data_IF_548845744138
#
_entry.id   IF_548845744138
#
_cell.length_a   1.000
_cell.length_b   1.000
_cell.length_c   1.000
_cell.angle_alpha   90.00
_cell.angle_beta   90.00
_cell.angle_gamma   90.00
#
_symmetry.space_group_name_H-M   'P 1'
#
loop_
_entity.id
_entity.type
_entity.pdbx_description
1 polymer ?
#
# COMPACT_ATOMS: atom_id res chain seq x y z
N UNK A 1 -10.44 -2.64 2.95
CA UNK A 1 -10.72 -1.19 2.80
C UNK A 1 -11.19 -0.48 3.61
N UNK A 2 -12.63 -0.10 3.89
CA UNK A 2 -13.32 0.74 4.37
C UNK A 2 -12.89 0.65 6.09
N UNK A 3 -12.59 -0.81 6.62
CA UNK A 3 -11.99 -0.87 7.90
C UNK A 3 -10.50 0.00 8.14
N UNK A 4 -9.53 -0.39 7.18
CA UNK A 4 -8.35 0.30 7.16
C UNK A 4 -8.57 1.97 7.20
N UNK A 5 -9.39 2.39 5.73
CA UNK A 5 -9.75 4.06 5.81
C UNK A 5 -9.98 4.22 7.11
N UNK A 6 -11.20 3.63 8.27
CA UNK A 6 -11.48 4.02 9.23
C UNK A 6 -10.84 3.95 10.49
N UNK A 7 -9.80 3.22 10.67
CA UNK A 7 -8.84 3.36 11.61
C UNK A 7 -7.67 4.47 11.26
N UNK A 8 -7.26 4.75 9.99
CA UNK A 8 -6.59 5.50 9.73
C UNK A 8 -7.10 7.12 9.42
N UNK A 9 -8.80 7.10 9.74
CA UNK A 9 -9.30 8.65 10.01
C UNK A 9 -8.96 8.47 11.96
N UNK A 10 -9.42 7.93 11.96
CA UNK A 10 -9.08 8.14 13.70
C UNK A 10 -7.81 8.18 13.99
N UNK A 11 -6.97 7.49 13.62
CA UNK A 11 -5.71 7.68 14.29
C UNK A 11 -4.92 9.17 13.38
N UNK A 12 -5.73 10.11 12.72
CA UNK A 12 -5.79 11.24 12.48
C UNK A 12 -6.21 12.10 13.17
N UNK A 13 -7.35 11.92 13.75
CA UNK A 13 -7.81 12.66 14.91
C UNK A 13 -7.23 12.45 16.14
N UNK A 14 -6.28 11.16 16.72
CA UNK A 14 -5.60 11.36 17.92
C UNK A 14 -4.42 11.95 17.78
N UNK A 15 -3.84 12.35 15.90
CA UNK A 15 -3.02 12.89 16.19
C UNK A 15 -2.89 14.84 16.17
N UNK A 16 -4.45 15.25 15.64
CA UNK A 16 -4.87 16.62 16.06
C UNK A 16 -4.73 16.45 17.53
N UNK A 17 -5.29 15.87 18.77
CA UNK A 17 -5.34 15.46 19.94
C UNK A 17 -3.73 16.10 20.47
N UNK A 18 -2.61 14.91 20.09
CA UNK A 18 -1.55 15.16 20.41
C UNK A 18 -0.82 16.49 19.78
N UNK A 19 -0.73 16.68 18.81
CA UNK A 19 -0.29 18.75 18.22
C UNK A 19 -1.55 19.63 19.05
N UNK A 20 -2.51 19.28 19.65
CA UNK A 20 -3.36 20.45 20.67
C UNK A 20 -2.51 20.47 21.76
N UNK A 21 -1.83 19.23 22.06
CA UNK A 21 -1.16 19.66 23.87
C UNK A 21 0.11 19.82 23.54
N UNK A 22 0.55 19.70 22.21
CA UNK A 22 2.54 20.31 22.25
C UNK A 22 2.84 21.59 22.48
N UNK A 23 1.56 22.82 22.68
CA UNK A 23 2.00 23.64 23.12
C UNK A 23 1.84 24.50 24.77
N UNK A 24 1.05 23.39 25.44
CA UNK A 24 0.71 23.45 27.06
C UNK A 24 1.92 22.21 27.04
N UNK A 25 2.54 21.38 26.31
CA UNK A 25 3.15 20.47 26.72
C UNK A 25 4.77 20.95 27.11
N UNK A 26 5.17 21.98 25.72
CA UNK A 26 6.00 22.80 26.18
C UNK A 26 6.18 24.03 26.68
N UNK A 27 4.90 24.69 27.30
CA UNK A 27 4.88 25.90 28.51
C UNK A 27 5.38 24.88 30.06
N UNK A 28 4.85 23.90 30.37
CA UNK A 28 5.16 22.90 31.21
C UNK A 28 6.33 22.83 31.46
N UNK A 29 7.07 22.18 30.09
CA UNK A 29 8.33 21.86 30.32
C UNK A 29 9.02 22.83 30.80
N UNK A 30 8.79 24.23 30.10
CA UNK A 30 9.71 25.54 29.96
C UNK A 30 9.90 26.05 31.59
N UNK A 31 8.25 25.92 32.10
CA UNK A 31 8.30 26.28 33.24
C UNK A 31 8.88 25.32 34.44
N UNK A 32 8.79 24.08 34.06
CA UNK A 32 9.20 23.11 35.33
C UNK A 32 10.54 23.30 35.44
N UNK A 33 11.69 23.79 33.70
CA UNK A 33 13.40 23.59 33.95
C UNK A 33 13.32 24.86 34.63
N UNK A 34 12.70 25.89 34.58
CA UNK A 34 12.67 27.32 35.16
C UNK A 34 12.76 26.87 36.81
N UNK A 35 11.99 26.49 37.40
CA UNK A 35 11.24 26.37 38.59
C UNK A 35 12.18 25.50 39.29
N UNK A 36 13.02 24.27 38.40
CA UNK A 36 13.92 23.59 39.09
C UNK A 36 15.07 24.01 39.41
N UNK A 37 15.75 25.30 38.27
CA UNK A 37 16.82 25.88 37.46
C UNK A 37 17.61 25.61 39.52
N UNK A 38 18.71 25.67 39.74
CA UNK A 38 19.70 25.51 40.32
C UNK A 38 19.72 25.12 41.59
N UNK A 39 18.22 24.97 42.03
CA UNK A 39 17.37 24.40 43.40
C UNK A 39 18.70 22.94 43.54
N UNK A 40 18.26 22.73 44.95
CA UNK A 40 19.46 21.58 45.51
C UNK A 40 18.01 20.51 46.36
N UNK A 41 17.23 21.44 46.62
CA UNK A 41 16.15 20.79 47.55
C UNK A 41 15.54 19.41 47.14
N UNK A 42 15.52 18.10 47.82
CA UNK A 42 15.10 17.27 47.50
C UNK A 42 13.63 17.21 46.62
N UNK A 43 12.92 17.97 47.00
CA UNK A 43 11.62 18.60 46.11
C UNK A 43 11.75 18.95 44.65
N UNK A 44 12.74 19.42 44.43
CA UNK A 44 13.01 19.85 43.32
C UNK A 44 13.86 18.82 42.18
N UNK A 45 14.52 18.02 43.01
CA UNK A 45 15.55 16.90 41.93
C UNK A 45 14.07 15.83 42.37
N UNK A 46 13.16 15.69 42.59
CA UNK A 46 12.26 15.29 42.45
C UNK A 46 11.39 15.19 41.28
N UNK A 47 11.18 16.63 40.84
CA UNK A 47 10.44 17.13 39.76
C UNK A 47 10.81 17.34 38.79
N UNK A 48 12.32 17.44 39.32
CA UNK A 48 13.30 17.42 37.94
C UNK A 48 13.25 15.82 37.07
N UNK A 49 13.18 14.64 38.21
CA UNK A 49 13.25 13.08 38.04
C UNK A 49 11.52 13.43 37.14
N UNK A 50 10.49 13.96 37.97
CA UNK A 50 8.79 13.88 36.64
C UNK A 50 8.92 14.39 35.70
N UNK A 51 9.72 15.47 35.56
CA UNK A 51 9.76 16.00 34.18
C UNK A 51 10.84 15.44 33.21
N UNK A 52 11.56 14.86 33.78
CA UNK A 52 12.28 13.77 32.67
C UNK A 52 11.55 12.38 32.21
N UNK A 53 10.82 12.04 32.93
CA UNK A 53 10.17 10.83 33.04
C UNK A 53 8.69 11.06 32.09
N UNK A 54 8.37 12.64 32.00
CA UNK A 54 6.93 13.20 31.25
C UNK A 54 7.56 13.31 29.90
N UNK A 55 8.57 13.74 29.69
CA UNK A 55 9.70 13.74 28.76
C UNK A 55 9.93 12.74 27.59
N UNK A 56 10.12 11.66 27.98
CA UNK A 56 10.47 10.30 27.84
C UNK A 56 9.02 9.99 26.74
N UNK A 57 8.06 10.04 28.10
CA UNK A 57 6.50 9.89 27.80
C UNK A 57 6.22 10.65 26.44
N UNK A 58 6.59 11.47 26.52
CA UNK A 58 5.78 12.51 25.02
C UNK A 58 6.53 11.99 24.04
N UNK A 59 8.01 11.76 24.01
CA UNK A 59 8.39 11.14 23.26
C UNK A 59 7.97 9.75 22.24
N UNK A 60 7.44 9.25 23.73
CA UNK A 60 7.69 7.62 23.47
C UNK A 60 5.97 7.38 22.34
N UNK A 61 5.07 8.26 23.49
CA UNK A 61 3.90 8.76 22.51
C UNK A 61 4.35 8.76 20.97
N UNK A 62 4.63 9.75 21.00
CA UNK A 62 4.99 10.42 19.08
C UNK A 62 5.37 9.38 18.60
N UNK A 63 6.91 8.02 19.17
CA UNK A 63 6.80 7.48 18.31
C UNK A 63 6.18 5.92 18.21
N UNK A 64 5.02 5.97 18.90
CA UNK A 64 4.12 4.89 19.08
C UNK A 64 2.89 5.70 17.89
N UNK A 65 2.67 6.55 18.11
CA UNK A 65 2.04 7.15 17.19
C UNK A 65 2.24 7.20 15.56
N UNK A 66 3.37 7.34 15.11
CA UNK A 66 4.27 6.90 14.18
C UNK A 66 3.98 5.65 13.67
N UNK A 67 4.62 5.18 14.36
CA UNK A 67 5.00 3.20 14.18
C UNK A 67 3.74 2.88 13.65
N UNK A 68 2.18 3.22 14.42
CA UNK A 68 1.02 3.06 14.60
C UNK A 68 0.29 3.44 12.82
N UNK A 69 0.77 4.52 12.66
CA UNK A 69 0.51 5.11 11.35
C UNK A 69 0.72 4.16 10.04
N UNK A 70 2.37 4.09 10.34
CA UNK A 70 3.24 3.38 9.38
C UNK A 70 2.23 1.96 9.01
N UNK A 71 2.35 1.13 10.09
CA UNK A 71 1.70 0.01 10.23
C UNK A 71 0.46 -0.41 9.52
N UNK A 72 -0.76 0.87 9.42
CA UNK A 72 -1.99 0.92 8.82
C UNK A 72 -1.91 1.44 7.80
N UNK A 73 -1.02 2.55 7.37
CA UNK A 73 -0.78 2.83 6.04
C UNK A 73 -0.42 1.33 5.04
N UNK A 74 0.63 0.63 5.69
CA UNK A 74 1.37 -0.69 4.99
C UNK A 74 -0.05 -1.58 5.06
N UNK A 75 -0.64 -1.76 5.83
CA UNK A 75 -2.00 -2.65 5.98
C UNK A 75 -2.94 -2.36 4.69
N UNK A 76 -3.29 -1.12 5.06
CA UNK A 76 -3.90 -0.27 3.56
C UNK A 76 -3.74 -0.35 2.24
N UNK A 77 -2.06 -0.15 2.00
CA UNK A 77 -1.08 -0.52 0.25
C UNK A 77 -1.60 -2.13 0.61
N UNK A 78 -1.31 -2.92 1.03
CA UNK A 78 -1.41 -4.09 0.68
C UNK A 78 -3.10 -4.83 0.64
N UNK A 79 -3.92 -4.28 0.93
CA UNK A 79 -5.09 -4.78 0.79
C UNK A 79 -6.10 -3.83 -0.52
N UNK A 80 -5.14 -2.93 -1.12
CA UNK A 80 -5.20 -1.82 -2.36
C UNK A 80 -4.57 -3.12 -3.20
N UNK A 81 -3.40 -3.43 -3.26
CA UNK A 81 -2.47 -4.59 -4.10
C UNK A 81 -3.19 -5.76 -4.32
N UNK A 82 -3.76 -5.96 -3.33
CA UNK A 82 -4.16 -7.65 -3.42
C UNK A 82 -5.62 -7.47 -4.32
N UNK A 83 -6.58 -6.39 -4.05
CA UNK A 83 -7.53 -5.99 -4.78
C UNK A 83 -7.14 -6.00 -6.34
N UNK A 84 -6.08 -5.23 -6.22
CA UNK A 84 -5.88 -4.62 -7.78
C UNK A 84 -5.25 -5.58 -8.74
N UNK A 85 -4.28 -6.58 -8.06
CA UNK A 85 -3.81 -7.36 -8.48
C UNK A 85 -4.77 -9.28 -8.59
N UNK A 86 -5.96 -8.94 -7.80
CA UNK A 86 -7.04 -9.86 -8.20
C UNK A 86 -7.71 -9.74 -9.39
N UNK A 87 -8.07 -8.56 -9.91
CA UNK A 87 -8.62 -7.96 -10.91
C UNK A 87 -7.81 -7.97 -11.90
N UNK A 88 -6.21 -8.16 -12.28
CA UNK A 88 -5.34 -8.31 -13.05
C UNK A 88 -4.98 -9.77 -13.35
N UNK A 89 -5.31 -10.82 -12.20
CA UNK A 89 -4.98 -11.91 -12.92
C UNK A 89 -7.07 -12.37 -13.21
N UNK A 90 -7.75 -11.76 -12.73
CA UNK A 90 -8.93 -12.13 -13.47
C UNK A 90 -8.95 -11.63 -15.22
N UNK A 91 -8.11 -10.71 -15.75
CA UNK A 91 -8.42 -10.48 -16.93
C UNK A 91 -7.29 -11.18 -17.50
N UNK A 92 -6.12 -11.49 -16.97
CA UNK A 92 -4.96 -12.76 -17.29
C UNK A 92 -5.59 -13.61 -17.85
N UNK A 93 -6.59 -14.67 -16.63
CA UNK A 93 -7.51 -15.59 -16.55
C UNK A 93 -8.29 -15.50 -17.95
N UNK A 94 -8.62 -14.30 -18.58
CA UNK A 94 -9.35 -14.53 -19.70
C UNK A 94 -8.93 -14.34 -20.61
N UNK A 95 -7.72 -13.64 -20.92
CA UNK A 95 -7.02 -14.07 -21.90
C UNK A 95 -6.20 -15.52 -22.18
N UNK A 96 -5.78 -16.13 -21.24
CA UNK A 96 -5.43 -17.82 -21.30
C UNK A 96 -6.54 -18.50 -21.96
N UNK A 97 -7.69 -18.40 -21.45
CA UNK A 97 -9.07 -19.26 -21.57
C UNK A 97 -9.11 -19.11 -23.21
N UNK A 98 -9.06 -17.36 -23.65
CA UNK A 98 -9.26 -17.05 -25.10
C UNK A 98 -8.04 -18.03 -26.23
N UNK A 99 -6.68 -17.74 -25.43
CA UNK A 99 -5.32 -18.17 -26.76
C UNK A 99 -5.25 -19.62 -26.10
N UNK A 100 -6.04 -20.10 -25.56
CA UNK A 100 -6.11 -21.88 -24.92
C UNK A 100 -7.16 -22.43 -26.84
N UNK A 101 -7.72 -21.76 -26.99
CA UNK A 101 -8.35 -21.78 -28.28
C UNK A 101 -7.93 -22.59 -29.19
N UNK A 102 -7.30 -24.01 -29.62
CA UNK A 102 -6.75 -24.35 -30.86
C UNK A 102 -8.03 -24.21 -32.11
N UNK A 103 -9.11 -23.77 -32.75
CA UNK A 103 -9.93 -24.22 -33.90
C UNK A 103 -9.10 -24.05 -35.25
N UNK A 104 -8.81 -24.71 -36.07
CA UNK A 104 -8.88 -24.45 -37.11
C UNK A 104 -10.27 -23.90 -38.10
N UNK A 105 -10.74 -22.97 -39.23
CA UNK A 105 -12.01 -22.39 -39.83
C UNK A 105 -11.13 -24.21 -40.49
N UNK A 106 -12.73 -24.10 -41.03
CA UNK A 106 -13.27 -25.40 -42.13
C UNK A 106 -14.25 -24.88 -43.51
N UNK A 107 -14.06 -23.38 -43.24
CA UNK A 107 -14.66 -22.52 -44.11
C UNK A 107 -14.15 -20.98 -44.28
N UNK A 108 -14.28 -20.45 -45.25
CA UNK A 108 -13.99 -18.95 -45.42
C UNK A 108 -15.04 -18.73 -44.20
N UNK A 109 -16.02 -18.17 -44.24
CA UNK A 109 -16.66 -17.30 -43.91
C UNK A 109 -16.82 -17.77 -41.77
N UNK A 110 -16.07 -18.99 -41.39
CA UNK A 110 -15.64 -19.36 -40.38
C UNK A 110 -14.38 -18.82 -40.18
N UNK A 111 -13.21 -18.56 -40.98
CA UNK A 111 -11.95 -18.07 -40.65
C UNK A 111 -12.27 -16.06 -40.23
N UNK A 112 -13.05 -15.65 -41.49
CA UNK A 112 -13.17 -14.00 -41.13
C UNK A 112 -13.89 -14.18 -39.70
N UNK A 113 -15.02 -14.97 -39.47
CA UNK A 113 -15.33 -14.87 -38.09
C UNK A 113 -14.22 -14.49 -37.20
N UNK A 114 -13.47 -16.11 -36.73
CA UNK A 114 -12.58 -15.99 -35.93
C UNK A 114 -11.56 -14.86 -36.12
N UNK A 115 -11.28 -14.14 -37.37
CA UNK A 115 -10.34 -13.24 -37.58
C UNK A 115 -11.13 -11.64 -36.57
N UNK A 116 -12.23 -11.59 -37.11
CA UNK A 116 -12.89 -10.47 -36.39
C UNK A 116 -12.66 -10.64 -34.91
N UNK A 117 -13.52 -11.90 -33.99
CA UNK A 117 -13.37 -12.15 -32.59
C UNK A 117 -11.82 -11.90 -32.26
N UNK A 118 -10.81 -12.19 -33.06
CA UNK A 118 -9.40 -11.97 -32.88
C UNK A 118 -9.20 -10.47 -32.83
N UNK A 119 -9.60 -10.29 -33.48
CA UNK A 119 -9.41 -8.52 -33.17
C UNK A 119 -10.40 -7.88 -32.08
N UNK A 120 -11.46 -8.38 -31.81
CA UNK A 120 -12.35 -7.83 -30.40
C UNK A 120 -11.62 -7.95 -29.69
N UNK A 121 -10.71 -9.28 -29.17
CA UNK A 121 -9.69 -9.52 -28.44
C UNK A 121 -8.86 -8.94 -28.07
N UNK A 122 -7.78 -8.33 -28.78
CA UNK A 122 -7.15 -7.52 -28.95
C UNK A 122 -7.24 -6.79 -28.37
N UNK A 123 -7.69 -5.52 -28.94
CA UNK A 123 -8.51 -4.79 -28.50
C UNK A 123 -8.82 -4.47 -27.09
N UNK A 124 -9.51 -5.73 -26.46
CA UNK A 124 -9.74 -5.75 -25.36
C UNK A 124 -8.90 -6.17 -24.15
N UNK A 125 -7.31 -6.69 -25.03
CA UNK A 125 -6.56 -7.03 -24.23
C UNK A 125 -6.06 -5.66 -23.95
N UNK A 126 -5.61 -5.20 -24.72
CA UNK A 126 -4.93 -3.79 -24.98
C UNK A 126 -5.51 -2.98 -23.54
N UNK A 127 -7.14 -3.03 -24.26
CA UNK A 127 -7.25 -1.90 -23.11
C UNK A 127 -7.90 -2.58 -21.57
N UNK A 128 -7.60 -3.56 -21.59
CA UNK A 128 -7.30 -4.12 -20.08
C UNK A 128 -5.33 -4.16 -19.75
N UNK A 129 -4.63 -4.14 -20.43
CA UNK A 129 -3.45 -3.95 -20.36
C UNK A 129 -2.66 -2.88 -19.12
N UNK A 130 -3.32 -1.62 -19.36
CA UNK A 130 -3.10 -0.36 -18.10
C UNK A 130 -3.57 -0.72 -16.55
N UNK A 131 -4.38 -1.99 -16.63
CA UNK A 131 -4.77 -1.82 -15.41
C UNK A 131 -3.95 -3.15 -14.80
N UNK A 132 -3.32 -3.93 -15.52
CA UNK A 132 -2.12 -5.05 -15.09
C UNK A 132 -1.01 -4.16 -14.99
N UNK A 133 -0.47 -3.52 -15.74
CA UNK A 133 0.39 -2.48 -15.53
C UNK A 133 0.81 -1.62 -14.40
N UNK A 134 -0.66 -0.98 -13.93
CA UNK A 134 -0.63 -0.42 -12.90
C UNK A 134 -0.56 -1.11 -11.30
N UNK A 135 -0.68 -2.77 -11.41
CA UNK A 135 -0.70 -3.32 -10.00
C UNK A 135 1.24 -3.59 -10.75
N UNK A 136 1.44 -3.47 -11.03
CA UNK A 136 2.88 -3.99 -11.18
C UNK A 136 3.58 -2.76 -10.81
N UNK A 137 3.52 -1.73 -11.76
CA UNK A 137 4.13 -0.72 -10.87
C UNK A 137 3.60 -0.45 -9.26
N UNK A 138 2.36 -0.45 -9.39
CA UNK A 138 2.14 -0.49 -7.76
C UNK A 138 3.06 -1.37 -6.36
N UNK A 139 2.81 -2.50 -7.02
CA UNK A 139 3.79 -3.49 -6.53
C UNK A 139 4.98 -3.07 -6.06
N UNK A 140 5.35 -3.07 -7.49
CA UNK A 140 7.46 -2.42 -7.17
C UNK A 140 7.51 -1.52 -6.58
N UNK A 141 6.83 -0.04 -6.42
CA UNK A 141 6.87 0.45 -5.46
C UNK A 141 6.87 0.61 -4.18
N UNK A 142 5.62 -0.79 -3.87
CA UNK A 142 5.65 -1.30 -2.26
C UNK A 142 7.21 -1.97 -1.81
N UNK A 143 7.70 -2.23 -2.69
CA UNK A 143 8.75 -3.55 -2.30
C UNK A 143 9.92 -2.09 -2.59
N UNK A 144 10.29 -0.68 -2.85
CA UNK A 144 11.43 -0.36 -3.14
C UNK A 144 10.76 0.64 -2.16
N UNK A 145 9.45 0.58 -1.51
CA UNK A 145 9.48 1.62 -0.24
C UNK A 145 9.91 0.67 1.28
N UNK A 146 9.93 -0.70 0.87
CA UNK A 146 10.63 -1.53 1.93
C UNK A 146 9.37 -1.86 2.80
N UNK A 147 8.36 -2.13 2.13
CA UNK A 147 7.02 -2.69 2.30
C UNK A 147 7.10 -4.26 3.68
N UNK A 148 6.84 -4.16 4.40
CA UNK A 148 6.98 -5.61 5.48
C UNK A 148 6.49 -6.82 4.84
N UNK A 149 5.47 -6.64 3.57
CA UNK A 149 5.46 -7.85 2.48
C UNK A 149 5.81 -8.29 1.57
N UNK A 150 6.96 -7.41 1.65
CA UNK A 150 7.91 -6.97 0.29
C UNK A 150 7.54 -8.64 -0.88
N UNK A 151 8.62 -9.55 0.05
CA UNK A 151 9.01 -10.66 -0.75
C UNK A 151 7.48 -11.38 -1.61
N UNK A 152 6.19 -11.37 -0.54
CA UNK A 152 4.98 -11.41 -1.17
C UNK A 152 4.43 -10.83 -2.19
N UNK A 153 4.60 -9.95 -2.02
CA UNK A 153 4.39 -8.64 -3.28
C UNK A 153 5.34 -8.85 -4.39
N UNK A 154 6.06 -8.78 -4.37
CA UNK A 154 7.18 -9.09 -5.79
C UNK A 154 6.82 -10.98 -6.08
N UNK A 155 6.79 -11.65 -5.55
CA UNK A 155 6.28 -12.98 -5.88
C UNK A 155 4.90 -12.72 -6.50
N UNK A 156 4.34 -12.08 -6.48
CA UNK A 156 2.87 -11.85 -6.54
C UNK A 156 3.10 -10.66 -8.87
N UNK A 157 3.63 -9.69 -8.07
CA UNK A 157 4.06 -9.02 -9.47
C UNK A 157 5.14 -9.62 -10.54
N UNK A 158 5.82 -10.46 -10.02
CA UNK A 158 6.42 -11.24 -10.89
C UNK A 158 5.82 -11.87 -11.84
N UNK A 159 5.16 -13.02 -10.91
CA UNK A 159 4.14 -14.33 -11.85
C UNK A 159 2.69 -13.19 -12.82
N UNK A 160 2.66 -11.96 -12.17
CA UNK A 160 1.34 -11.01 -13.10
C UNK A 160 2.45 -10.53 -14.37
N UNK A 161 3.49 -10.25 -13.88
CA UNK A 161 4.13 -9.80 -15.64
C UNK A 161 4.77 -10.79 -16.04
N UNK A 162 4.80 -11.71 -16.01
CA UNK A 162 5.00 -13.09 -16.65
C UNK A 162 4.07 -13.43 -17.36
N UNK A 163 3.06 -13.54 -16.49
CA UNK A 163 1.80 -14.23 -17.40
C UNK A 163 1.50 -13.11 -18.79
N UNK A 164 1.80 -12.16 -18.29
CA UNK A 164 1.27 -10.65 -19.16
C UNK A 164 1.78 -10.73 -20.37
N UNK A 165 3.41 -11.18 -20.29
CA UNK A 165 4.24 -11.25 -21.64
C UNK A 165 3.66 -12.28 -22.17
N UNK A 166 3.64 -13.62 -21.44
CA UNK A 166 3.22 -14.74 -22.07
C UNK A 166 2.04 -14.65 -22.93
N UNK A 167 0.87 -14.35 -22.35
CA UNK A 167 -0.38 -13.84 -22.81
C UNK A 167 -0.10 -12.85 -24.54
N UNK A 168 0.62 -11.95 -24.43
CA UNK A 168 0.90 -10.79 -25.13
C UNK A 168 1.71 -11.79 -26.39
N UNK A 169 2.37 -12.29 -26.40
CA UNK A 169 3.69 -13.15 -27.45
C UNK A 169 2.75 -13.91 -28.08
N UNK A 170 2.13 -14.82 -27.28
CA UNK A 170 0.67 -15.65 -28.16
C UNK A 170 0.01 -15.12 -28.59
N UNK A 171 -1.02 -14.05 -28.31
CA UNK A 171 -1.67 -13.18 -29.15
C UNK A 171 -1.31 -12.90 -30.31
N UNK A 172 0.26 -12.44 -30.52
CA UNK A 172 0.91 -12.11 -31.33
C UNK A 172 1.64 -12.89 -32.29
N UNK A 173 1.68 -13.75 -32.25
CA UNK A 173 1.60 -15.30 -32.61
C UNK A 173 0.83 -16.33 -33.05
N UNK A 174 -0.66 -16.11 -32.99
CA UNK A 174 -2.00 -16.70 -33.82
C UNK A 174 -2.66 -15.49 -34.45
#
# INVERSE_FOLDING_TARGET
LAEAEQLLSQHSVIREEIDGYAEDYAKMRMMGDRVTQDQTDPQYLLLRQRLDGLQEGWQELHRMWDNRQAMLSQALNLQMFLRDAKQAELLLNQQENYLAKDEAPTSLEQAETMLKRHGDFLTTMEAGDEKIRAVVVFGNQLCEDGHFAADRIHKKVSNVHERRELNREKANST
#
